data_IF_669585628355
#
_entry.id   IF_669585628355
#
_cell.length_a   1.000
_cell.length_b   1.000
_cell.length_c   1.000
_cell.angle_alpha   90.00
_cell.angle_beta   90.00
_cell.angle_gamma   90.00
#
_symmetry.space_group_name_H-M   'P 1'
#
loop_
_entity.id
_entity.type
_entity.pdbx_description
1 polymer ?
#
# COMPACT_ATOMS: atom_id res chain seq x y z
N UNK A 1 -98.56 10.56 58.31
CA UNK A 1 -97.39 10.78 57.86
C UNK A 1 -96.10 10.51 58.50
N UNK A 2 -96.01 9.19 58.35
CA UNK A 2 -94.17 8.97 59.16
C UNK A 2 -93.35 9.17 58.12
N UNK A 3 -92.69 9.82 58.23
CA UNK A 3 -90.95 10.28 57.61
C UNK A 3 -90.18 9.36 58.07
N UNK A 4 -89.67 8.56 56.95
CA UNK A 4 -88.50 7.34 57.36
C UNK A 4 -87.32 8.45 56.80
N UNK A 5 -86.51 8.78 57.98
CA UNK A 5 -84.92 9.17 57.80
C UNK A 5 -84.05 8.08 57.58
N UNK A 6 -84.06 7.80 56.24
CA UNK A 6 -83.03 6.50 56.04
C UNK A 6 -81.31 7.39 56.28
N UNK A 7 -80.70 6.72 57.29
CA UNK A 7 -79.43 6.69 57.63
C UNK A 7 -78.69 6.45 56.99
N UNK A 8 -77.97 7.16 55.93
CA UNK A 8 -76.83 6.23 55.04
C UNK A 8 -75.72 6.35 56.13
N UNK A 9 -75.63 5.42 56.47
CA UNK A 9 -74.34 5.09 57.50
C UNK A 9 -72.79 5.17 56.59
N UNK A 10 -72.37 6.10 56.49
CA UNK A 10 -71.19 6.10 55.51
C UNK A 10 -70.07 4.98 56.31
N UNK A 11 -70.05 4.03 55.28
CA UNK A 11 -68.83 3.11 55.53
C UNK A 11 -67.35 3.72 56.05
N UNK A 12 -67.18 3.55 57.38
CA UNK A 12 -65.75 3.64 57.52
C UNK A 12 -64.78 3.44 56.44
N UNK A 13 -63.79 4.63 55.72
CA UNK A 13 -62.76 3.80 54.61
C UNK A 13 -61.75 2.59 55.29
N UNK A 14 -61.80 1.47 54.97
CA UNK A 14 -60.61 0.89 55.64
C UNK A 14 -59.11 1.27 55.90
N UNK A 15 -58.14 1.64 57.09
CA UNK A 15 -57.40 1.86 57.86
C UNK A 15 -56.31 1.48 56.01
N UNK A 16 -55.76 2.30 55.43
CA UNK A 16 -54.64 1.86 54.92
C UNK A 16 -53.01 2.68 55.11
N UNK A 17 -52.42 2.48 55.13
CA UNK A 17 -50.89 3.33 55.30
C UNK A 17 -49.77 2.17 54.66
N UNK A 18 -49.25 2.58 53.56
CA UNK A 18 -48.21 1.39 52.84
C UNK A 18 -47.75 2.79 51.53
N UNK A 19 -46.70 2.35 51.09
CA UNK A 19 -46.11 3.05 50.40
C UNK A 19 -46.85 2.46 49.08
N UNK A 20 -47.00 3.38 47.56
CA UNK A 20 -47.32 2.87 46.70
C UNK A 20 -46.66 1.80 45.71
N UNK A 21 -45.58 1.94 45.87
CA UNK A 21 -44.52 0.91 45.42
C UNK A 21 -44.27 0.27 46.62
N UNK A 22 -43.37 -1.29 46.28
CA UNK A 22 -43.20 -1.87 47.47
C UNK A 22 -41.45 -2.13 46.89
N UNK A 23 -41.38 -1.78 45.96
CA UNK A 23 -39.64 -1.62 44.91
C UNK A 23 -39.53 -0.52 44.50
N UNK A 24 -38.76 0.20 44.89
CA UNK A 24 -38.04 1.25 44.34
C UNK A 24 -36.58 1.11 43.52
N UNK A 25 -36.08 2.18 42.48
CA UNK A 25 -35.07 1.95 42.63
C UNK A 25 -34.43 3.14 42.31
N UNK A 26 -33.29 3.74 42.68
CA UNK A 26 -32.45 4.96 42.38
C UNK A 26 -30.95 4.59 42.27
N UNK A 27 -30.60 5.75 41.28
CA UNK A 27 -29.36 5.67 41.54
C UNK A 27 -28.65 6.43 42.07
N UNK A 28 -26.92 5.63 42.68
CA UNK A 28 -25.75 6.32 43.63
C UNK A 28 -25.58 7.72 43.31
N UNK A 29 -25.84 9.08 44.26
CA UNK A 29 -26.05 10.10 44.04
C UNK A 29 -27.01 10.82 43.49
N UNK A 30 -27.84 9.96 43.41
CA UNK A 30 -29.64 10.66 42.84
C UNK A 30 -30.47 10.61 44.51
N UNK A 31 -31.41 11.28 44.00
CA UNK A 31 -32.85 11.15 45.08
C UNK A 31 -33.97 10.90 44.21
N UNK A 32 -34.95 10.16 45.22
CA UNK A 32 -35.80 9.57 45.32
C UNK A 32 -37.33 9.72 46.19
N UNK A 33 -38.34 10.67 45.78
CA UNK A 33 -39.38 10.93 46.61
C UNK A 33 -40.49 10.13 47.10
N UNK A 34 -40.56 9.39 48.43
CA UNK A 34 -41.61 8.23 48.33
C UNK A 34 -43.13 8.33 48.29
N UNK A 35 -43.90 7.74 47.94
CA UNK A 35 -45.24 8.41 48.02
C UNK A 35 -46.25 7.17 48.56
N UNK A 36 -46.55 7.77 50.10
CA UNK A 36 -47.27 7.10 50.86
C UNK A 36 -48.78 7.36 50.42
N UNK A 37 -49.72 6.02 50.93
CA UNK A 37 -50.80 5.67 50.56
C UNK A 37 -51.28 5.99 52.35
N UNK A 38 -52.16 7.11 52.51
CA UNK A 38 -52.95 7.08 53.73
C UNK A 38 -54.53 7.69 53.79
N UNK A 39 -55.13 6.67 54.15
CA UNK A 39 -56.55 6.52 54.25
C UNK A 39 -57.42 5.87 55.43
N UNK A 40 -58.51 6.29 56.01
CA UNK A 40 -59.30 6.11 56.83
C UNK A 40 -58.70 6.76 58.33
N UNK A 41 -58.35 6.26 59.45
CA UNK A 41 -57.47 6.65 60.71
C UNK A 41 -56.29 6.77 60.46
N UNK A 42 -55.42 6.73 59.32
CA UNK A 42 -54.31 7.18 58.68
C UNK A 42 -54.42 8.50 58.24
N UNK A 43 -55.56 8.95 58.01
CA UNK A 43 -55.19 10.32 57.09
C UNK A 43 -55.24 11.37 58.17
N UNK A 44 -55.23 11.23 59.67
CA UNK A 44 -55.58 11.70 60.74
C UNK A 44 -54.39 12.29 60.58
N UNK A 45 -53.89 13.66 61.65
CA UNK A 45 -52.65 14.56 61.71
C UNK A 45 -51.66 13.46 62.49
N UNK A 46 -50.47 13.60 62.83
CA UNK A 46 -49.64 12.69 63.81
C UNK A 46 -48.31 12.59 63.35
N UNK A 47 -47.25 12.33 64.12
CA UNK A 47 -46.11 12.27 63.90
C UNK A 47 -45.35 11.25 62.91
N UNK A 48 -44.90 11.81 61.55
CA UNK A 48 -44.64 10.74 60.57
C UNK A 48 -43.46 10.75 60.34
N UNK A 49 -42.17 9.72 60.85
CA UNK A 49 -41.40 9.45 60.87
C UNK A 49 -40.80 8.70 59.70
N UNK A 50 -39.41 8.86 59.02
CA UNK A 50 -38.75 7.92 57.85
C UNK A 50 -37.63 7.18 58.63
N UNK A 51 -37.15 5.87 58.43
CA UNK A 51 -35.73 5.27 58.79
C UNK A 51 -35.45 4.49 57.82
N UNK A 52 -34.02 4.22 57.60
CA UNK A 52 -33.20 3.43 56.61
C UNK A 52 -32.43 2.47 57.55
N UNK A 53 -33.01 1.43 56.95
CA UNK A 53 -32.40 -0.14 57.96
C UNK A 53 -30.80 0.15 57.46
N UNK A 54 -30.62 0.77 56.69
CA UNK A 54 -28.98 1.33 55.95
C UNK A 54 -28.98 2.16 55.43
N UNK A 55 -28.12 2.88 56.32
CA UNK A 55 -28.11 4.61 56.10
C UNK A 55 -27.12 4.59 55.24
N UNK A 56 -25.85 3.77 55.22
CA UNK A 56 -24.55 3.69 54.39
C UNK A 56 -25.03 3.16 52.38
N UNK A 57 -26.24 2.87 52.77
CA UNK A 57 -27.07 2.23 51.24
C UNK A 57 -27.56 3.19 50.87
N UNK A 58 -28.71 3.66 51.58
CA UNK A 58 -29.28 4.98 51.12
C UNK A 58 -30.15 5.84 52.71
N UNK A 59 -29.66 6.91 52.46
CA UNK A 59 -30.51 7.73 53.41
C UNK A 59 -31.52 8.10 53.24
N UNK A 60 -33.07 8.71 54.35
CA UNK A 60 -34.03 9.31 54.24
C UNK A 60 -34.36 10.33 55.06
N UNK A 61 -34.67 11.46 54.04
CA UNK A 61 -35.22 12.84 54.86
C UNK A 61 -35.95 12.51 55.94
N UNK A 62 -36.69 13.87 56.67
CA UNK A 62 -38.09 14.11 56.94
C UNK A 62 -39.27 14.53 56.22
N UNK A 63 -38.70 14.47 54.87
CA UNK A 63 -39.91 14.98 53.58
C UNK A 63 -40.31 13.55 52.99
N UNK A 64 -39.36 12.30 53.15
CA UNK A 64 -39.57 11.45 52.76
C UNK A 64 -38.33 11.14 51.54
N UNK A 65 -37.88 12.25 51.38
CA UNK A 65 -36.89 12.22 49.95
C UNK A 65 -35.61 10.91 50.42
N UNK A 66 -35.51 10.39 49.50
CA UNK A 66 -34.56 9.40 49.60
C UNK A 66 -32.99 9.56 48.92
N UNK A 67 -32.21 9.19 49.68
CA UNK A 67 -30.88 9.46 48.55
C UNK A 67 -29.93 7.89 48.64
N UNK A 68 -29.65 8.06 47.46
CA UNK A 68 -28.84 6.76 47.31
C UNK A 68 -27.18 6.89 47.71
N UNK A 69 -26.77 6.28 48.01
CA UNK A 69 -25.18 6.75 48.38
C UNK A 69 -24.34 5.42 47.84
N UNK A 70 -24.67 4.43 48.25
CA UNK A 70 -23.98 3.14 48.12
C UNK A 70 -24.47 1.75 46.96
N UNK A 71 -24.00 1.24 46.32
CA UNK A 71 -24.64 0.13 45.64
C UNK A 71 -25.26 -0.66 46.74
N UNK A 72 -26.60 -1.17 46.71
CA UNK A 72 -27.14 -2.05 47.53
C UNK A 72 -28.91 -2.28 47.68
N UNK A 73 -29.34 -2.58 48.66
CA UNK A 73 -30.63 -2.85 49.27
C UNK A 73 -30.78 -1.85 50.35
N UNK A 74 -31.39 -1.01 50.69
CA UNK A 74 -32.34 -1.13 52.44
C UNK A 74 -33.45 -0.80 52.00
N UNK A 75 -34.20 -1.31 53.32
CA UNK A 75 -35.41 -0.97 53.54
C UNK A 75 -35.66 0.54 54.26
N UNK A 76 -36.59 1.31 53.57
CA UNK A 76 -37.02 2.59 54.06
C UNK A 76 -38.40 2.40 54.73
N UNK A 77 -38.43 2.15 55.95
CA UNK A 77 -39.68 1.93 56.85
C UNK A 77 -40.45 3.48 57.61
N UNK A 78 -41.80 3.66 57.02
CA UNK A 78 -42.12 4.95 57.15
C UNK A 78 -42.63 4.66 58.71
N UNK A 79 -43.02 5.54 59.58
CA UNK A 79 -43.83 5.22 60.82
C UNK A 79 -44.96 6.79 61.23
N UNK A 80 -46.17 5.91 61.52
CA UNK A 80 -47.07 7.09 61.33
C UNK A 80 -47.44 6.81 62.93
N UNK A 81 -47.21 8.23 64.06
CA UNK A 81 -47.40 7.88 65.05
C UNK A 81 -48.85 8.81 65.46
N UNK A 82 -49.96 8.56 66.06
CA UNK A 82 -50.64 9.77 66.48
C UNK A 82 -50.73 9.47 67.87
N UNK A 83 -52.09 10.17 67.98
CA UNK A 83 -52.58 10.04 70.30
C UNK A 83 -52.58 8.66 70.24
N UNK A 84 -53.59 7.97 69.41
CA UNK A 84 -53.87 6.58 69.99
C UNK A 84 -53.51 5.46 68.89
N UNK A 85 -52.96 5.85 68.23
CA UNK A 85 -52.04 4.02 67.23
C UNK A 85 -50.86 4.76 65.86
N UNK A 86 -50.28 3.60 66.37
CA UNK A 86 -48.98 3.75 65.16
C UNK A 86 -49.16 2.72 64.36
N UNK A 87 -49.11 3.52 63.16
CA UNK A 87 -48.57 2.41 61.81
C UNK A 87 -47.84 2.26 61.21
N UNK A 88 -46.98 1.32 60.78
CA UNK A 88 -45.83 1.36 60.04
C UNK A 88 -45.87 0.54 58.02
N UNK A 89 -45.20 1.12 57.30
CA UNK A 89 -45.29 0.66 56.61
C UNK A 89 -43.90 0.75 55.67
N UNK A 90 -43.20 0.03 54.95
CA UNK A 90 -41.50 -0.53 54.35
C UNK A 90 -42.27 -0.57 53.52
N UNK A 91 -41.07 -0.27 52.37
CA UNK A 91 -40.63 -0.34 50.82
C UNK A 91 -39.18 -0.47 50.96
N UNK A 92 -38.87 -1.42 49.50
CA UNK A 92 -37.26 -1.81 49.57
C UNK A 92 -36.98 -0.93 48.70
N UNK A 93 -36.00 0.10 49.21
CA UNK A 93 -35.07 0.48 47.94
C UNK A 93 -33.54 -0.49 47.32
N UNK A 94 -33.83 -0.07 45.90
CA UNK A 94 -32.10 -0.70 45.30
C UNK A 94 -31.65 0.21 45.15
N UNK A 95 -30.71 0.85 45.86
CA UNK A 95 -29.64 1.81 45.36
C UNK A 95 -28.25 0.73 43.83
N UNK A 96 -28.91 1.62 42.74
CA UNK A 96 -28.12 1.13 41.45
C UNK A 96 -26.85 2.21 41.64
N UNK A 97 -25.81 1.27 40.81
CA UNK A 97 -24.85 1.88 40.22
C UNK A 97 -24.62 2.01 38.63
N UNK A 98 -25.10 3.38 38.53
CA UNK A 98 -25.15 3.83 36.89
C UNK A 98 -23.66 3.19 35.53
N UNK A 99 -24.25 3.41 34.53
CA UNK A 99 -22.63 3.15 33.60
C UNK A 99 -22.47 4.99 33.36
N UNK A 100 -21.06 4.25 33.41
CA UNK A 100 -20.42 6.07 32.97
C UNK A 100 -19.07 6.42 32.10
N UNK A 101 -19.11 5.08 31.60
CA UNK A 101 -18.55 4.88 30.35
C UNK A 101 -18.59 3.74 29.83
N UNK A 102 -18.18 3.42 28.30
CA UNK A 102 -18.10 2.47 27.64
C UNK A 102 -17.15 2.95 26.55
N UNK A 103 -16.77 1.69 26.78
CA UNK A 103 -14.97 1.36 25.40
C UNK A 103 -15.39 0.34 24.53
N UNK A 104 -15.21 0.54 23.14
CA UNK A 104 -15.41 -0.21 22.18
C UNK A 104 -14.29 -0.97 21.64
N UNK A 105 -13.83 -2.20 21.92
CA UNK A 105 -13.39 -2.69 21.03
C UNK A 105 -12.80 -2.55 20.00
N UNK A 106 -11.77 -2.01 18.94
CA UNK A 106 -11.27 -1.62 18.01
C UNK A 106 -11.20 -2.58 17.27
N UNK A 107 -10.26 -3.63 17.73
CA UNK A 107 -8.96 -4.84 17.22
C UNK A 107 -10.20 -5.29 15.70
N UNK A 108 -11.25 -5.26 15.71
CA UNK A 108 -11.85 -6.01 14.78
C UNK A 108 -12.51 -4.94 13.95
N UNK A 109 -12.24 -3.31 14.27
CA UNK A 109 -13.00 -2.40 13.29
C UNK A 109 -11.67 -2.18 12.01
N UNK A 110 -11.90 -1.85 10.86
CA UNK A 110 -11.29 -1.15 9.72
C UNK A 110 -11.70 0.33 9.78
N UNK A 111 -10.67 0.91 10.64
CA UNK A 111 -10.44 2.53 11.07
C UNK A 111 -9.35 3.49 10.30
N UNK A 112 -9.79 4.14 9.45
CA UNK A 112 -9.07 5.04 8.81
C UNK A 112 -8.89 6.81 9.85
N UNK A 113 -8.21 7.47 9.94
CA UNK A 113 -8.46 9.09 9.72
C UNK A 113 -8.70 9.41 8.67
N UNK A 114 -10.34 10.39 8.63
CA UNK A 114 -10.76 10.83 8.01
C UNK A 114 -9.48 11.79 6.63
N UNK A 115 -8.42 12.25 7.41
CA UNK A 115 -7.46 12.95 6.50
C UNK A 115 -6.66 11.96 5.54
N UNK A 116 -6.93 10.39 5.97
CA UNK A 116 -5.96 9.84 5.40
C UNK A 116 -5.85 9.94 3.61
N UNK A 117 -4.92 10.10 2.97
CA UNK A 117 -4.96 10.14 1.29
C UNK A 117 -5.97 9.14 0.63
N UNK A 118 -5.74 7.95 1.01
CA UNK A 118 -6.73 6.71 0.33
C UNK A 118 -8.10 7.28 0.43
N UNK A 119 -8.51 7.68 1.52
CA UNK A 119 -10.20 7.60 1.65
C UNK A 119 -10.56 9.50 1.59
N UNK A 120 -9.51 10.48 1.49
CA UNK A 120 -9.96 11.67 1.71
C UNK A 120 -10.78 12.43 1.09
N UNK A 121 -11.02 11.80 -0.31
CA UNK A 121 -12.02 12.18 -1.30
C UNK A 121 -13.57 11.48 -0.62
N UNK A 122 -13.35 10.51 -0.14
CA UNK A 122 -14.83 10.06 0.55
C UNK A 122 -15.52 10.70 1.59
N UNK A 123 -14.30 11.36 2.49
CA UNK A 123 -14.48 11.88 3.82
C UNK A 123 -15.10 13.52 4.02
N UNK A 124 -14.62 14.19 2.34
CA UNK A 124 -14.48 15.50 2.18
C UNK A 124 -13.50 16.29 2.92
N UNK A 125 -12.40 15.49 3.32
CA UNK A 125 -11.49 16.09 3.78
C UNK A 125 -11.70 16.49 5.55
N UNK A 126 -12.68 15.67 5.94
CA UNK A 126 -13.29 16.10 7.48
C UNK A 126 -12.28 15.51 8.66
N UNK A 127 -12.13 16.13 9.45
CA UNK A 127 -10.87 15.61 10.75
C UNK A 127 -11.84 14.60 11.74
N UNK A 128 -11.05 13.84 12.17
CA UNK A 128 -12.07 12.10 12.75
C UNK A 128 -11.38 11.29 12.11
N UNK A 129 -12.09 9.87 12.88
CA UNK A 129 -11.65 8.47 12.50
C UNK A 129 -13.29 8.22 11.79
N UNK A 130 -12.79 7.35 10.73
CA UNK A 130 -13.79 6.73 9.75
C UNK A 130 -13.97 5.27 9.87
N UNK A 131 -15.19 4.67 10.42
CA UNK A 131 -15.53 2.76 10.32
C UNK A 131 -15.63 3.33 8.62
N UNK A 132 -14.77 2.48 7.86
CA UNK A 132 -14.91 1.51 6.76
C UNK A 132 -15.41 0.38 6.58
N UNK A 133 -16.83 0.54 5.85
CA UNK A 133 -17.44 -1.12 5.59
C UNK A 133 -17.49 -1.36 4.44
N UNK A 134 -17.12 -2.58 3.90
CA UNK A 134 -17.87 -3.15 2.25
C UNK A 134 -18.78 -3.68 2.32
N UNK A 135 -19.89 -3.12 1.20
CA UNK A 135 -20.88 -3.64 1.01
C UNK A 135 -20.55 -5.22 0.84
N UNK A 136 -21.92 -5.64 1.62
CA UNK A 136 -22.22 -7.48 1.38
C UNK A 136 -21.46 -7.70 3.05
N UNK A 137 -20.55 -7.10 3.52
CA UNK A 137 -19.81 -7.33 4.19
C UNK A 137 -20.62 -7.31 5.80
N UNK A 138 -19.94 -8.28 6.71
CA UNK A 138 -20.51 -7.93 8.43
C UNK A 138 -19.76 -7.30 9.28
N UNK A 139 -19.43 -6.94 10.28
CA UNK A 139 -18.73 -6.89 11.15
C UNK A 139 -19.38 -6.93 12.69
N UNK A 140 -18.86 -6.89 13.68
CA UNK A 140 -19.37 -7.33 15.15
C UNK A 140 -18.49 -6.04 16.14
N UNK A 141 -19.33 -5.56 16.86
CA UNK A 141 -18.80 -4.32 17.51
C UNK A 141 -18.83 -4.86 18.86
N UNK A 142 -18.06 -5.02 19.90
CA UNK A 142 -17.74 -5.32 21.34
C UNK A 142 -18.06 -4.29 22.00
N UNK A 143 -18.36 -4.00 22.87
CA UNK A 143 -18.09 -3.24 24.13
C UNK A 143 -18.26 -3.52 25.35
N UNK A 144 -17.79 -2.81 26.46
CA UNK A 144 -16.74 -3.17 27.75
C UNK A 144 -17.93 -1.44 28.05
N UNK A 145 -18.23 -2.07 29.40
CA UNK A 145 -18.98 -0.48 30.17
C UNK A 145 -18.52 -0.83 31.74
N UNK A 146 -18.59 0.50 31.85
CA UNK A 146 -17.57 0.53 33.21
C UNK A 146 -18.67 1.49 34.17
N UNK A 147 -18.41 1.35 35.38
CA UNK A 147 -17.81 0.48 36.28
C UNK A 147 -18.57 -1.02 36.00
N UNK A 148 -17.07 -2.36 36.28
CA UNK A 148 -17.20 -3.51 36.24
C UNK A 148 -18.84 -4.04 37.02
N UNK A 149 -19.15 -3.02 38.38
CA UNK A 149 -19.86 -3.55 39.08
C UNK A 149 -21.36 -3.18 38.28
N UNK A 150 -21.35 -1.95 37.78
CA UNK A 150 -22.96 -1.39 37.41
C UNK A 150 -24.29 -2.46 37.18
N UNK A 151 -25.36 -2.01 37.56
CA UNK A 151 -26.26 -2.59 37.08
C UNK A 151 -26.85 -3.12 36.17
N UNK A 152 -26.83 -2.36 35.22
CA UNK A 152 -26.82 -3.04 34.22
C UNK A 152 -25.40 -2.97 33.00
N UNK A 153 -25.12 -3.79 32.63
CA UNK A 153 -24.24 -3.61 31.16
C UNK A 153 -24.37 -4.26 29.90
N UNK A 154 -25.12 -4.03 29.70
CA UNK A 154 -25.82 -4.68 28.20
C UNK A 154 -25.54 -3.17 27.35
N UNK A 155 -25.43 -3.10 26.19
CA UNK A 155 -25.10 -1.69 25.25
C UNK A 155 -26.33 -2.31 23.96
N UNK A 156 -26.80 -1.53 23.44
CA UNK A 156 -27.57 -1.35 22.00
C UNK A 156 -26.38 -0.79 21.52
N UNK A 157 -26.63 -0.97 19.95
CA UNK A 157 -25.83 -0.36 18.78
C UNK A 157 -27.15 -0.04 17.63
N UNK A 158 -26.99 1.01 17.40
CA UNK A 158 -27.55 1.82 16.33
C UNK A 158 -27.43 2.44 15.12
N UNK A 159 -27.90 2.06 14.12
CA UNK A 159 -27.38 3.47 12.56
C UNK A 159 -28.44 3.90 12.40
N UNK A 160 -28.05 5.31 12.29
CA UNK A 160 -28.69 6.55 11.73
C UNK A 160 -29.77 5.98 10.22
N UNK A 161 -28.68 4.98 9.56
CA UNK A 161 -29.59 4.89 8.13
C UNK A 161 -29.44 3.49 7.32
N UNK A 162 -30.38 2.49 7.90
CA UNK A 162 -30.17 1.50 8.11
C UNK A 162 -30.45 0.42 6.02
N UNK A 163 -30.56 1.77 5.59
CA UNK A 163 -30.22 1.12 4.43
C UNK A 163 -28.79 0.79 3.65
N UNK A 164 -27.64 2.21 4.54
CA UNK A 164 -26.66 2.11 4.25
C UNK A 164 -25.69 1.31 4.91
N UNK A 165 -26.20 0.29 6.65
CA UNK A 165 -25.70 0.18 7.12
C UNK A 165 -26.80 -0.58 8.29
N UNK A 166 -27.07 -1.86 8.32
CA UNK A 166 -27.88 -2.96 9.17
C UNK A 166 -27.68 -3.59 10.33
N UNK A 167 -28.48 -3.04 11.35
CA UNK A 167 -27.70 -3.29 12.41
C UNK A 167 -28.47 -4.61 12.98
N UNK A 168 -28.46 -5.56 13.26
CA UNK A 168 -28.53 -6.77 14.40
C UNK A 168 -27.71 -7.82 15.37
N UNK A 169 -28.79 -7.34 16.91
CA UNK A 169 -27.94 -6.71 18.03
C UNK A 169 -27.00 -6.20 17.94
N UNK A 170 -25.40 -6.62 18.13
CA UNK A 170 -24.02 -6.55 17.65
C UNK A 170 -23.24 -6.60 16.54
N UNK A 171 -24.13 -6.83 15.64
CA UNK A 171 -23.75 -7.08 14.10
C UNK A 171 -24.04 -6.00 13.01
N UNK A 172 -23.18 -5.29 12.71
CA UNK A 172 -23.39 -4.33 11.18
C UNK A 172 -23.49 -5.20 9.92
N UNK A 173 -24.36 -4.96 9.25
CA UNK A 173 -24.35 -5.35 7.90
C UNK A 173 -24.54 -4.36 6.87
N UNK A 174 -22.93 -4.13 5.91
CA UNK A 174 -23.22 -2.83 5.39
C UNK A 174 -23.88 -3.42 3.73
N UNK A 175 -24.88 -2.44 3.81
CA UNK A 175 -25.88 -2.99 2.58
C UNK A 175 -25.85 -2.25 0.93
N UNK A 176 -25.75 -0.86 1.62
CA UNK A 176 -25.67 0.24 0.32
C UNK A 176 -24.52 0.86 0.54
N UNK A 177 -23.90 1.33 -0.54
CA UNK A 177 -22.68 2.33 -0.18
C UNK A 177 -23.42 3.44 -0.51
N UNK A 178 -22.60 4.73 0.79
CA UNK A 178 -23.37 5.53 1.51
C UNK A 178 -22.27 5.90 2.76
N UNK A 179 -22.72 6.74 3.70
CA UNK A 179 -22.37 6.57 4.85
C UNK A 179 -23.49 7.39 6.20
N UNK A 180 -23.18 7.03 7.10
CA UNK A 180 -24.27 6.95 8.09
C UNK A 180 -23.34 7.01 9.46
N UNK A 181 -24.24 7.20 10.77
CA UNK A 181 -24.07 7.42 11.68
C UNK A 181 -24.11 5.85 12.74
N UNK A 182 -22.81 5.14 13.09
CA UNK A 182 -23.45 4.24 14.14
C UNK A 182 -22.88 4.66 15.52
N UNK A 183 -24.10 4.53 16.10
CA UNK A 183 -23.87 4.77 17.44
C UNK A 183 -23.93 3.62 18.55
N UNK A 184 -23.25 3.53 19.86
CA UNK A 184 -23.05 2.21 20.53
C UNK A 184 -23.18 3.06 21.93
N UNK A 185 -24.33 2.45 22.39
CA UNK A 185 -25.11 3.46 23.55
C UNK A 185 -25.06 2.22 24.63
N UNK A 186 -24.72 2.94 25.83
CA UNK A 186 -25.51 2.08 26.97
C UNK A 186 -27.25 1.64 27.27
N UNK A 187 -27.50 0.54 27.38
CA UNK A 187 -28.89 0.64 27.42
C UNK A 187 -29.62 1.12 28.69
N UNK A 188 -28.52 1.35 29.87
CA UNK A 188 -29.16 1.75 31.43
C UNK A 188 -29.39 3.61 31.53
N UNK A 189 -28.10 3.43 30.62
CA UNK A 189 -27.73 5.29 30.64
C UNK A 189 -27.22 5.76 29.01
N UNK A 190 -28.49 5.93 27.99
CA UNK A 190 -28.41 6.36 26.58
C UNK A 190 -27.53 7.61 26.56
N UNK A 191 -27.13 8.50 27.50
CA UNK A 191 -25.75 9.37 27.08
C UNK A 191 -24.64 9.07 27.28
N UNK A 192 -24.32 8.00 27.95
CA UNK A 192 -22.50 7.63 27.38
C UNK A 192 -22.40 6.06 26.21
N UNK A 193 -22.70 6.97 25.41
CA UNK A 193 -22.52 6.31 23.79
C UNK A 193 -20.86 7.01 23.07
N UNK A 194 -20.75 6.08 22.34
CA UNK A 194 -19.83 5.79 21.10
C UNK A 194 -20.24 6.21 19.85
N UNK A 195 -20.18 7.20 18.91
CA UNK A 195 -20.37 7.78 17.74
C UNK A 195 -19.26 7.02 16.67
N UNK A 196 -19.88 6.59 15.67
CA UNK A 196 -18.29 6.18 14.43
C UNK A 196 -19.32 6.66 13.32
N UNK A 197 -18.68 7.41 13.04
CA UNK A 197 -18.62 7.77 11.23
C UNK A 197 -18.51 6.68 10.54
N UNK A 198 -19.85 5.69 9.94
CA UNK A 198 -19.60 4.53 9.06
C UNK A 198 -19.76 5.35 7.64
N UNK A 199 -18.91 4.42 6.59
CA UNK A 199 -18.70 4.67 5.43
C UNK A 199 -18.78 3.31 4.46
N UNK A 200 -19.84 2.92 3.95
CA UNK A 200 -19.47 1.77 3.03
C UNK A 200 -19.56 2.13 1.76
N UNK A 201 -18.40 1.58 1.47
CA UNK A 201 -17.76 1.19 0.26
C UNK A 201 -18.25 0.01 -0.64
N UNK A 202 -18.51 0.42 -2.05
CA UNK A 202 -18.15 -0.55 -3.26
C UNK A 202 -16.88 -1.12 -3.51
N UNK A 203 -16.97 -2.70 -3.04
CA UNK A 203 -15.27 -2.73 -2.67
C UNK A 203 -14.52 -3.19 -4.14
N UNK A 204 -13.29 -3.24 -4.29
CA UNK A 204 -12.65 -3.71 -4.97
C UNK A 204 -12.52 -4.83 -5.25
N UNK A 205 -13.25 -5.64 -6.44
CA UNK A 205 -13.28 -7.22 -6.66
C UNK A 205 -11.73 -8.24 -7.62
N UNK A 206 -11.12 -6.75 -8.40
CA UNK A 206 -10.20 -7.36 -9.05
C UNK A 206 -9.18 -6.30 -9.43
N UNK A 207 -7.98 -6.40 -9.65
CA UNK A 207 -6.97 -5.87 -9.76
C UNK A 207 -6.37 -6.48 -11.22
N UNK A 208 -5.54 -5.27 -11.74
CA UNK A 208 -5.11 -5.55 -12.91
C UNK A 208 -4.02 -4.68 -13.50
N UNK A 209 -2.54 -5.19 -13.86
CA UNK A 209 -1.60 -4.63 -14.10
C UNK A 209 -1.31 -4.89 -15.62
N UNK A 210 -0.89 -4.10 -16.60
CA UNK A 210 -0.40 -3.88 -17.77
C UNK A 210 0.93 -2.95 -17.41
N UNK A 211 1.98 -3.23 -18.47
CA UNK A 211 3.61 -2.40 -18.83
C UNK A 211 3.61 -2.25 -19.63
N UNK A 212 3.92 -0.83 -20.12
CA UNK A 212 4.76 -0.49 -21.24
C UNK A 212 5.87 -1.26 -21.91
N UNK A 213 6.70 -1.40 -21.21
CA UNK A 213 7.62 -2.86 -21.58
C UNK A 213 7.67 -3.77 -19.96
N UNK A 214 8.07 -4.97 -20.21
CA UNK A 214 8.84 -6.05 -19.02
C UNK A 214 10.15 -6.29 -18.88
N UNK A 215 11.47 -5.33 -19.70
CA UNK A 215 12.29 -5.59 -19.84
C UNK A 215 13.25 -4.18 -19.89
N UNK A 216 13.87 -3.77 -18.52
CA UNK A 216 14.35 -2.89 -18.58
C UNK A 216 15.60 -3.42 -18.62
N UNK A 217 16.85 -1.80 -18.80
CA UNK A 217 18.16 -1.80 -18.32
C UNK A 217 18.59 -0.93 -17.04
N UNK A 218 18.93 -1.56 -16.35
CA UNK A 218 19.71 -0.71 -15.33
C UNK A 218 19.62 0.82 -15.19
N UNK A 219 18.95 1.47 -14.44
CA UNK A 219 18.98 2.91 -14.37
C UNK A 219 17.91 3.32 -15.30
N UNK A 220 17.06 2.68 -16.37
CA UNK A 220 15.45 2.64 -16.73
C UNK A 220 14.67 2.83 -15.95
N UNK A 221 13.82 3.22 -16.63
CA UNK A 221 11.90 3.30 -16.43
C UNK A 221 11.46 2.83 -17.03
N UNK A 222 10.07 2.12 -16.42
CA UNK A 222 9.18 1.88 -17.32
C UNK A 222 7.83 2.21 -16.21
N UNK A 223 6.50 2.51 -16.82
CA UNK A 223 5.01 3.06 -16.60
C UNK A 223 4.15 1.67 -15.95
N UNK A 224 3.87 0.96 -15.23
CA UNK A 224 3.00 -0.21 -14.96
C UNK A 224 1.79 0.84 -14.78
N UNK A 225 0.69 0.29 -15.13
CA UNK A 225 -0.46 0.63 -14.62
C UNK A 225 -1.62 -0.44 -14.28
N UNK A 226 -1.77 0.02 -13.09
CA UNK A 226 -3.00 -0.84 -12.39
C UNK A 226 -4.25 -0.53 -12.75
N UNK A 227 -5.33 -1.38 -13.03
CA UNK A 227 -6.70 -1.09 -13.50
C UNK A 227 -7.49 -1.88 -12.50
N UNK A 228 -8.51 -1.44 -11.75
CA UNK A 228 -9.14 -1.65 -10.39
C UNK A 228 -10.78 -2.28 -10.94
N UNK A 229 -11.71 -3.46 -10.83
CA UNK A 229 -12.85 -3.44 -10.92
C UNK A 229 -13.65 -3.56 -9.94
N UNK A 230 -14.80 -3.57 -9.71
CA UNK A 230 -15.24 -2.75 -10.95
C UNK A 230 -15.03 -1.52 -10.72
N UNK A 231 -15.49 -0.76 -11.88
CA UNK A 231 -15.16 0.79 -12.40
C UNK A 231 -15.45 1.99 -11.61
N UNK A 232 -17.07 1.72 -10.59
CA UNK A 232 -17.10 2.53 -9.76
C UNK A 232 -16.81 1.97 -8.47
N UNK A 233 -15.71 1.28 -8.12
CA UNK A 233 -15.05 0.79 -6.96
C UNK A 233 -15.29 1.96 -6.38
N UNK A 234 -15.12 2.70 -4.88
CA UNK A 234 -15.32 3.83 -4.24
C UNK A 234 -14.01 4.27 -3.86
N UNK A 235 -12.88 2.85 -3.46
CA UNK A 235 -11.32 3.43 -3.67
C UNK A 235 -10.81 2.40 -4.84
N UNK A 236 -10.26 3.27 -5.81
CA UNK A 236 -9.28 3.11 -6.95
C UNK A 236 -7.92 2.98 -6.89
N UNK A 237 -7.31 3.41 -5.66
CA UNK A 237 -6.18 3.11 -5.40
C UNK A 237 -5.14 1.63 -5.49
N UNK A 238 -3.82 2.30 -5.63
CA UNK A 238 -3.36 0.96 -4.89
C UNK A 238 -2.17 0.93 -4.40
N UNK A 239 -1.30 0.24 -4.00
CA UNK A 239 -0.06 0.06 -3.41
C UNK A 239 0.73 -0.72 -3.84
N UNK A 240 2.07 -0.11 -4.42
CA UNK A 240 2.52 -0.84 -5.69
C UNK A 240 4.14 -1.74 -4.35
N UNK A 241 4.35 -2.55 -4.78
CA UNK A 241 5.73 -3.67 -3.74
C UNK A 241 6.41 -4.05 -4.70
N UNK A 242 7.45 -4.06 -4.65
CA UNK A 242 8.69 -5.09 -5.52
C UNK A 242 9.26 -6.18 -5.02
N UNK A 243 9.15 -7.48 -5.11
CA UNK A 243 9.61 -8.64 -4.55
C UNK A 243 10.93 -8.59 -3.95
N UNK A 244 11.62 -7.70 -4.83
CA UNK A 244 12.99 -8.06 -4.83
C UNK A 244 13.81 -6.22 -5.21
N UNK A 245 13.80 -5.65 -4.71
CA UNK A 245 13.92 -3.76 -4.55
C UNK A 245 15.88 -3.77 -5.12
N UNK A 246 16.68 -4.73 -4.85
CA UNK A 246 17.77 -4.87 -5.12
C UNK A 246 18.07 -5.40 -7.01
N UNK A 247 16.82 -5.54 -7.56
CA UNK A 247 16.64 -5.62 -8.80
C UNK A 247 16.02 -4.56 -9.17
N UNK A 248 14.89 -4.41 -9.30
CA UNK A 248 14.32 -3.09 -9.47
C UNK A 248 12.72 -2.27 -7.63
N UNK A 249 12.78 -1.44 -8.00
CA UNK A 249 12.11 -0.16 -7.06
C UNK A 249 11.20 0.19 -8.13
N UNK A 250 9.84 0.14 -7.31
CA UNK A 250 8.63 0.78 -7.89
C UNK A 250 8.31 2.08 -6.95
N UNK A 251 7.55 3.13 -7.36
CA UNK A 251 6.69 4.15 -6.90
C UNK A 251 5.89 3.85 -6.59
N UNK A 252 5.37 4.95 -5.77
CA UNK A 252 3.67 5.44 -5.63
C UNK A 252 2.58 5.21 -6.99
N UNK A 253 3.36 6.05 -7.90
CA UNK A 253 2.98 6.12 -9.22
C UNK A 253 2.82 4.73 -10.21
N UNK A 254 3.53 3.96 -10.13
CA UNK A 254 3.84 2.78 -10.54
C UNK A 254 4.92 3.01 -11.76
N UNK A 255 5.61 3.82 -11.43
CA UNK A 255 7.18 3.84 -11.97
C UNK A 255 8.17 2.85 -11.79
N UNK A 256 8.50 1.95 -12.44
CA UNK A 256 9.20 0.97 -11.75
C UNK A 256 10.86 1.34 -12.78
N UNK A 257 12.02 1.26 -11.80
CA UNK A 257 13.53 1.56 -12.43
C UNK A 257 14.45 0.57 -11.96
N UNK A 258 14.52 0.04 -13.18
CA UNK A 258 15.91 -1.08 -12.92
C UNK A 258 16.98 -0.66 -12.02
N UNK A 259 17.59 -1.29 -10.40
CA UNK A 259 18.32 -1.12 -10.13
C UNK A 259 19.58 -1.74 -10.41
N UNK A 260 19.23 -3.55 -10.62
CA UNK A 260 20.76 -4.53 -10.73
C UNK A 260 19.89 -5.26 -11.54
N UNK A 261 20.80 -6.05 -12.24
CA UNK A 261 20.35 -7.06 -13.30
C UNK A 261 19.56 -8.78 -12.43
N UNK A 262 18.70 -9.01 -12.97
CA UNK A 262 17.54 -10.05 -12.40
C UNK A 262 16.30 -10.04 -12.89
N UNK A 263 15.26 -10.76 -11.89
CA UNK A 263 14.24 -10.80 -12.15
C UNK A 263 13.43 -9.88 -10.51
N UNK A 264 12.63 -9.27 -10.77
CA UNK A 264 11.66 -9.04 -9.80
C UNK A 264 10.51 -9.00 -10.03
N UNK A 265 9.32 -9.13 -9.35
CA UNK A 265 7.95 -9.24 -9.26
C UNK A 265 7.60 -8.14 -8.70
N UNK A 266 6.82 -7.40 -9.68
CA UNK A 266 6.18 -5.72 -8.72
C UNK A 266 4.78 -6.77 -8.80
N UNK A 267 4.17 -5.87 -7.31
CA UNK A 267 2.64 -6.41 -7.10
C UNK A 267 1.58 -4.96 -7.10
N UNK A 268 0.56 -4.97 -7.54
CA UNK A 268 -0.16 -3.84 -7.24
C UNK A 268 -1.57 -4.54 -6.06
N UNK A 269 -1.18 -3.86 -4.89
CA UNK A 269 -2.76 -4.06 -4.14
C UNK A 269 -3.54 -3.26 -3.84
N UNK A 270 -5.09 -3.43 -4.14
CA UNK A 270 -6.04 -2.60 -3.91
C UNK A 270 -5.75 -2.22 -2.42
N UNK A 271 -6.27 -0.38 -2.39
CA UNK A 271 -6.13 0.08 -1.18
C UNK A 271 -6.76 -0.02 -0.35
N UNK A 272 -8.54 0.04 -1.20
CA UNK A 272 -9.72 -0.86 -0.10
C UNK A 272 -9.61 -1.58 1.26
N UNK A 273 -8.53 -2.23 1.04
CA UNK A 273 -8.36 -3.19 2.65
C UNK A 273 -8.55 -4.58 1.79
N UNK A 274 -9.46 -4.87 0.46
CA UNK A 274 -9.91 -6.20 0.09
C UNK A 274 -8.96 -7.01 -0.13
N UNK A 275 -7.55 -6.99 -0.50
CA UNK A 275 -6.14 -8.10 -0.53
C UNK A 275 -6.47 -7.94 -1.93
N UNK A 276 -7.19 -7.59 -3.16
CA UNK A 276 -7.27 -7.69 -4.27
C UNK A 276 -6.15 -7.23 -4.52
N UNK A 277 -4.96 -8.20 -5.86
CA UNK A 277 -4.00 -8.12 -6.49
C UNK A 277 -3.79 -8.85 -7.44
N UNK A 278 -2.38 -7.80 -7.99
CA UNK A 278 -2.03 -7.89 -10.08
C UNK A 278 -0.53 -8.01 -9.69
N UNK A 279 0.46 -8.88 -10.14
CA UNK A 279 1.49 -8.62 -10.48
C UNK A 279 1.86 -8.93 -11.75
N UNK A 280 2.99 -8.24 -12.30
CA UNK A 280 4.13 -8.23 -13.14
C UNK A 280 5.31 -8.51 -12.99
N UNK A 281 5.95 -9.36 -13.62
CA UNK A 281 7.22 -9.96 -13.70
C UNK A 281 8.10 -8.73 -14.50
N UNK A 282 9.27 -8.23 -14.19
CA UNK A 282 10.25 -7.22 -15.08
C UNK A 282 11.31 -7.76 -15.08
N UNK A 283 12.05 -7.94 -15.83
CA UNK A 283 13.57 -8.46 -16.02
C UNK A 283 14.20 -6.95 -16.16
N UNK A 284 15.28 -7.11 -15.44
CA UNK A 284 16.34 -5.54 -15.16
C UNK A 284 17.45 -6.44 -15.95
N UNK A 285 18.29 -5.79 -17.26
CA UNK A 285 19.65 -6.35 -18.18
C UNK A 285 20.68 -5.29 -17.97
N UNK A 286 21.79 -5.56 -17.69
CA UNK A 286 23.03 -5.13 -17.63
C UNK A 286 23.36 -4.21 -19.46
N UNK A 287 23.65 -3.29 -19.58
CA UNK A 287 23.44 -2.64 -20.87
C UNK A 287 24.83 -3.04 -21.14
N UNK A 288 24.96 -2.95 -22.32
CA UNK A 288 27.36 -2.89 -22.64
C UNK A 288 27.11 -1.37 -22.24
N UNK A 289 28.32 -1.25 -22.02
CA UNK A 289 28.81 0.05 -21.76
C UNK A 289 30.44 0.57 -22.65
N UNK A 290 31.30 -0.49 -22.92
CA UNK A 290 31.81 -0.20 -23.99
C UNK A 290 32.55 -1.63 -24.95
N UNK A 291 33.44 -1.18 -25.92
CA UNK A 291 33.68 -2.68 -26.51
C UNK A 291 35.36 -2.52 -26.92
N UNK A 292 36.05 -3.47 -26.67
CA UNK A 292 37.45 -3.99 -26.84
C UNK A 292 37.78 -4.69 -28.41
N UNK A 293 38.79 -4.13 -28.89
CA UNK A 293 39.37 -5.59 -29.88
C UNK A 293 40.25 -5.97 -29.37
N UNK A 294 40.84 -7.07 -29.92
CA UNK A 294 42.11 -7.87 -30.35
C UNK A 294 42.30 -8.57 -31.44
N UNK A 295 43.40 -9.56 -32.03
CA UNK A 295 43.52 -10.19 -32.92
C UNK A 295 44.22 -9.57 -33.94
N UNK A 296 44.69 -8.08 -33.60
CA UNK A 296 45.63 -7.53 -35.29
C UNK A 296 46.74 -7.44 -34.63
N UNK A 297 47.78 -8.20 -35.51
CA UNK A 297 49.30 -7.95 -34.47
C UNK A 297 49.88 -7.74 -36.03
N UNK A 298 49.71 -5.98 -36.50
CA UNK A 298 50.69 -5.76 -37.57
C UNK A 298 49.62 -5.33 -39.35
N UNK A 299 50.54 -4.89 -40.09
CA UNK A 299 49.63 -4.76 -41.56
C UNK A 299 49.45 -6.15 -41.77
N UNK A 300 48.35 -6.13 -42.94
CA UNK A 300 47.27 -7.08 -43.53
C UNK A 300 47.84 -7.26 -44.41
N UNK A 301 48.15 -8.41 -45.64
CA UNK A 301 49.07 -8.28 -46.93
C UNK A 301 47.76 -8.76 -47.68
N UNK A 302 48.09 -8.07 -49.08
CA UNK A 302 46.57 -7.95 -50.10
C UNK A 302 46.52 -9.53 -50.34
N UNK A 303 45.22 -9.91 -49.64
CA UNK A 303 44.62 -11.61 -50.22
C UNK A 303 44.68 -12.13 -48.97
N UNK A 304 45.80 -11.60 -48.00
CA UNK A 304 45.46 -12.60 -46.56
C UNK A 304 44.62 -12.05 -45.71
N UNK A 305 44.42 -12.26 -45.07
CA UNK A 305 43.45 -11.65 -43.55
C UNK A 305 43.51 -11.90 -42.21
N UNK A 306 43.30 -11.35 -41.08
CA UNK A 306 43.35 -11.68 -39.65
C UNK A 306 41.71 -11.72 -38.83
N UNK A 307 41.82 -12.32 -38.06
CA UNK A 307 39.94 -12.60 -37.27
C UNK A 307 40.42 -11.31 -36.26
N UNK A 308 39.71 -9.94 -36.28
CA UNK A 308 39.23 -9.33 -34.93
C UNK A 308 38.47 -9.81 -33.94
N UNK A 309 38.57 -9.95 -32.59
CA UNK A 309 37.69 -10.66 -31.70
C UNK A 309 37.03 -9.17 -30.91
N UNK A 310 36.13 -9.35 -31.01
CA UNK A 310 35.47 -8.02 -29.78
C UNK A 310 34.96 -8.70 -28.67
N UNK A 311 35.23 -7.90 -28.12
CA UNK A 311 34.70 -8.57 -26.12
C UNK A 311 33.87 -7.02 -25.70
N UNK A 312 32.35 -7.36 -25.60
CA UNK A 312 31.80 -6.16 -24.70
C UNK A 312 31.90 -6.82 -24.00
N UNK A 313 31.79 -5.65 -22.80
CA UNK A 313 32.06 -5.23 -21.84
C UNK A 313 30.51 -4.34 -20.74
N UNK A 314 30.21 -4.32 -19.41
CA UNK A 314 31.10 -5.28 -18.55
C UNK A 314 30.82 -6.83 -19.19
N UNK A 315 31.15 -7.82 -18.77
CA UNK A 315 31.08 -9.08 -18.99
C UNK A 315 29.48 -9.64 -18.71
N UNK A 316 29.02 -9.01 -18.11
CA UNK A 316 27.42 -9.69 -17.35
C UNK A 316 26.74 -8.54 -17.87
N UNK A 317 27.24 -8.10 -19.22
CA UNK A 317 25.61 -7.74 -20.01
C UNK A 317 25.53 -9.10 -20.82
N UNK A 318 23.60 -8.76 -20.54
CA UNK A 318 23.09 -10.06 -21.56
C UNK A 318 23.02 -9.34 -22.99
N UNK A 319 23.45 -8.35 -23.33
CA UNK A 319 23.62 -7.94 -25.43
C UNK A 319 24.75 -7.49 -25.43
N UNK A 320 25.37 -9.18 -26.11
CA UNK A 320 26.96 -8.95 -26.85
C UNK A 320 26.90 -9.05 -28.66
N UNK A 321 25.51 -8.95 -29.16
CA UNK A 321 25.65 -8.81 -30.57
C UNK A 321 26.07 -7.61 -30.83
N UNK A 322 27.25 -7.42 -31.87
CA UNK A 322 27.98 -6.81 -32.49
C UNK A 322 27.98 -6.84 -34.05
N UNK A 323 27.70 -5.47 -34.71
CA UNK A 323 28.19 -5.08 -35.88
C UNK A 323 29.48 -4.49 -36.63
N UNK A 324 29.55 -5.01 -37.95
CA UNK A 324 31.38 -4.57 -38.37
C UNK A 324 30.85 -4.13 -39.92
N UNK A 325 32.15 -2.89 -39.74
CA UNK A 325 32.21 -2.06 -41.16
C UNK A 325 33.20 -1.34 -41.61
N UNK A 326 33.34 -1.72 -42.42
CA UNK A 326 34.68 -1.06 -43.01
C UNK A 326 34.20 0.50 -43.37
N UNK A 327 35.22 1.59 -43.24
CA UNK A 327 35.32 2.98 -44.16
C UNK A 327 35.96 2.77 -45.32
N UNK A 328 36.21 1.38 -46.03
CA UNK A 328 36.64 1.64 -47.52
C UNK A 328 36.32 0.03 -47.78
N UNK A 329 35.87 -0.60 -48.08
CA UNK A 329 36.17 -1.83 -48.60
C UNK A 329 36.92 -2.00 -50.20
N UNK A 330 36.88 -1.57 -50.43
CA UNK A 330 38.18 -1.31 -51.60
C UNK A 330 39.56 -1.61 -50.80
N UNK A 331 39.94 -1.37 -49.87
CA UNK A 331 40.78 -1.89 -49.02
C UNK A 331 41.25 -2.62 -48.16
N UNK A 332 39.85 -2.97 -47.53
CA UNK A 332 39.72 -4.40 -46.96
C UNK A 332 38.12 -4.62 -46.39
N UNK A 333 38.10 -5.55 -46.72
CA UNK A 333 36.30 -5.83 -46.36
C UNK A 333 36.35 -6.74 -44.70
N UNK A 334 35.40 -6.95 -44.11
CA UNK A 334 35.43 -7.51 -43.15
C UNK A 334 33.94 -7.92 -42.81
N UNK A 335 33.89 -9.23 -41.91
CA UNK A 335 32.86 -10.29 -42.30
C UNK A 335 31.80 -9.82 -40.88
N UNK A 336 31.14 -10.72 -40.58
CA UNK A 336 30.07 -10.64 -39.65
C UNK A 336 30.84 -10.84 -37.98
N UNK A 337 31.81 -12.06 -38.61
CA UNK A 337 32.66 -12.33 -37.33
C UNK A 337 34.10 -11.98 -37.19
N UNK A 338 33.98 -10.72 -37.96
CA UNK A 338 35.13 -9.74 -37.55
C UNK A 338 36.42 -10.25 -38.15
N UNK A 339 36.40 -11.42 -39.72
CA UNK A 339 37.39 -11.32 -40.18
C UNK A 339 37.60 -10.62 -41.32
N UNK A 340 38.23 -9.96 -41.01
CA UNK A 340 39.15 -8.45 -42.02
C UNK A 340 39.90 -9.46 -43.08
N UNK A 341 40.08 -8.73 -44.38
CA UNK A 341 40.72 -9.53 -45.81
C UNK A 341 41.29 -8.43 -46.14
N UNK A 342 42.46 -8.42 -46.14
CA UNK A 342 43.49 -6.89 -47.39
C UNK A 342 43.08 -7.64 -48.58
N UNK A 343 42.50 -6.74 -49.12
CA UNK A 343 41.70 -6.41 -50.87
C UNK A 343 43.13 -5.42 -51.86
N UNK A 344 43.30 -4.25 -51.21
CA UNK A 344 44.34 -3.66 -52.35
C UNK A 344 45.04 -2.46 -51.49
N UNK A 345 46.40 -2.34 -51.30
CA UNK A 345 47.15 -1.74 -50.28
C UNK A 345 46.49 -0.42 -50.03
N UNK A 346 46.87 0.32 -48.90
CA UNK A 346 46.32 1.65 -48.40
C UNK A 346 45.67 1.06 -46.99
N UNK A 347 45.09 2.33 -46.55
CA UNK A 347 44.78 1.82 -44.87
C UNK A 347 43.43 2.46 -45.06
N UNK A 348 42.63 1.83 -43.97
CA UNK A 348 41.08 2.04 -43.94
C UNK A 348 40.82 2.05 -42.14
N UNK A 349 39.42 2.28 -41.83
CA UNK A 349 38.61 2.15 -40.18
C UNK A 349 37.89 0.90 -40.56
N UNK A 350 38.66 0.17 -39.39
CA UNK A 350 37.27 -0.93 -39.22
C UNK A 350 36.36 -0.63 -37.91
N UNK A 351 35.41 -0.85 -38.23
CA UNK A 351 34.34 -0.11 -37.07
C UNK A 351 33.68 -1.50 -36.49
N UNK A 352 33.37 -1.70 -34.99
CA UNK A 352 32.61 -2.53 -34.49
C UNK A 352 31.94 -1.85 -33.71
N UNK A 353 30.76 -2.07 -33.55
CA UNK A 353 29.35 -1.10 -32.95
C UNK A 353 28.35 -2.39 -32.20
N UNK A 354 27.75 -2.47 -31.00
CA UNK A 354 26.98 -2.65 -30.53
C UNK A 354 25.56 -2.57 -31.39
N UNK A 355 24.86 -3.63 -32.22
CA UNK A 355 23.76 -4.15 -32.64
C UNK A 355 22.48 -3.42 -31.91
N UNK A 356 22.57 -3.33 -30.83
CA UNK A 356 21.02 -2.26 -29.84
C UNK A 356 21.43 -1.11 -29.40
N UNK A 357 22.60 -0.86 -28.89
CA UNK A 357 23.14 0.32 -28.31
C UNK A 357 24.41 1.12 -29.47
N UNK A 358 23.77 1.33 -30.89
CA UNK A 358 25.07 1.95 -31.51
C UNK A 358 26.30 3.22 -31.40
N UNK A 359 25.61 3.78 -30.36
CA UNK A 359 26.79 4.68 -29.82
C UNK A 359 27.58 3.82 -29.00
N UNK A 360 27.94 2.85 -28.49
CA UNK A 360 28.86 1.96 -28.14
C UNK A 360 29.36 1.14 -29.44
N UNK A 361 30.45 1.69 -29.76
CA UNK A 361 31.26 1.15 -30.55
C UNK A 361 32.86 1.39 -30.37
N UNK A 362 33.97 0.60 -30.96
CA UNK A 362 35.30 1.05 -31.34
C UNK A 362 36.02 1.02 -32.29
N UNK A 363 36.81 1.69 -32.70
CA UNK A 363 37.45 1.32 -34.35
C UNK A 363 38.75 1.53 -34.08
N UNK A 364 39.16 0.87 -35.43
CA UNK A 364 41.14 0.04 -35.60
C UNK A 364 41.14 0.75 -36.83
N UNK A 365 42.06 1.21 -36.62
CA UNK A 365 43.26 1.34 -38.09
C UNK A 365 43.74 -0.02 -39.15
N UNK A 366 43.56 -0.09 -40.02
CA UNK A 366 44.13 -1.07 -40.55
C UNK A 366 44.76 -0.78 -41.91
N UNK A 367 45.89 -1.30 -41.65
CA UNK A 367 46.95 -0.96 -43.00
C UNK A 367 47.02 -2.07 -44.22
N UNK A 368 46.76 -2.05 -45.17
CA UNK A 368 47.14 -3.47 -46.00
C UNK A 368 48.35 -2.91 -46.77
N UNK A 369 48.87 -3.78 -47.15
CA UNK A 369 50.43 -3.94 -47.46
C UNK A 369 50.52 -4.80 -49.02
N UNK A 370 50.87 -4.28 -49.92
CA UNK A 370 51.04 -5.25 -51.29
C UNK A 370 52.83 -5.40 -51.26
N UNK A 371 53.20 -6.77 -50.80
CA UNK A 371 54.70 -7.19 -50.94
C UNK A 371 55.22 -6.87 -52.63
N UNK A 372 56.14 -6.46 -52.91
CA UNK A 372 57.14 -6.71 -53.88
C UNK A 372 57.27 -8.45 -54.38
N UNK A 373 56.45 -9.02 -55.26
CA UNK A 373 56.34 -10.49 -56.12
C UNK A 373 57.51 -10.42 -56.92
N UNK A 374 57.96 -9.55 -57.94
CA UNK A 374 58.91 -9.82 -58.43
C UNK A 374 59.49 -8.62 -59.13
N UNK A 375 60.86 -8.17 -58.93
CA UNK A 375 61.64 -7.25 -59.99
C UNK A 375 62.17 -7.80 -61.54
N UNK A 376 62.00 -7.04 -62.33
CA UNK A 376 62.25 -7.77 -63.89
C UNK A 376 63.12 -6.36 -64.15
N UNK A 377 64.63 -6.65 -64.96
CA UNK A 377 65.07 -5.82 -65.78
C UNK A 377 64.66 -5.45 -67.53
N UNK A 378 64.21 -4.47 -67.77
CA UNK A 378 63.78 -4.55 -69.22
C UNK A 378 64.47 -4.56 -70.07
N UNK A 379 65.67 -4.53 -70.06
CA UNK A 379 66.98 -5.25 -70.52
C UNK A 379 67.90 -5.93 -69.67
N UNK A 380 67.66 -7.06 -70.74
CA UNK A 380 68.16 -8.12 -70.33
C UNK A 380 69.77 -8.31 -70.62
N UNK A 381 70.56 -7.75 -71.22
CA UNK A 381 71.81 -7.58 -71.14
C UNK A 381 72.32 -6.26 -71.97
N UNK A 382 72.18 -5.32 -71.04
CA UNK A 382 72.82 -3.89 -70.90
C UNK A 382 73.93 -4.13 -71.31
N UNK A 383 74.60 -3.41 -72.22
CA UNK A 383 76.08 -3.51 -72.61
C UNK A 383 76.66 -1.65 -72.43
N UNK A 384 77.14 -1.05 -71.71
CA UNK A 384 77.89 0.33 -72.04
C UNK A 384 79.67 -0.15 -72.31
N UNK A 385 80.28 1.15 -72.77
CA UNK A 385 81.42 1.35 -73.12
C UNK A 385 82.27 1.61 -72.35
N UNK A 386 83.88 1.56 -71.97
CA UNK A 386 84.87 1.51 -70.92
C UNK A 386 84.44 3.36 -71.03
N UNK A 387 84.10 3.48 -69.14
CA UNK A 387 84.28 5.01 -68.98
C UNK A 387 83.05 5.93 -69.18
N UNK A 388 82.11 5.42 -70.21
CA UNK A 388 80.37 5.47 -70.53
C UNK A 388 79.24 5.29 -68.98
N UNK A 389 78.41 5.90 -69.09
CA UNK A 389 77.26 4.92 -68.33
C UNK A 389 75.94 4.94 -68.88
N UNK A 390 75.17 3.81 -68.57
CA UNK A 390 74.06 3.50 -68.73
C UNK A 390 73.18 3.17 -67.68
N UNK A 391 71.78 4.14 -68.05
CA UNK A 391 70.24 4.13 -66.60
C UNK A 391 70.04 2.69 -67.41
N UNK A 392 69.78 2.16 -65.97
CA UNK A 392 69.26 0.67 -65.82
C UNK A 392 67.84 0.89 -65.52
N UNK A 393 66.80 0.57 -66.05
CA UNK A 393 65.50 -0.03 -66.34
C UNK A 393 65.03 -0.68 -65.60
N UNK A 394 64.00 -0.92 -64.54
CA UNK A 394 63.11 -2.08 -64.53
C UNK A 394 61.56 -2.15 -64.02
N UNK A 395 61.28 -2.80 -63.46
CA UNK A 395 59.77 -3.06 -63.84
C UNK A 395 59.70 -4.21 -61.84
N UNK A 396 58.98 -3.25 -61.07
CA UNK A 396 58.07 -4.07 -60.19
C UNK A 396 56.52 -4.35 -60.35
N UNK A 397 56.97 -5.85 -59.63
CA UNK A 397 55.06 -6.39 -59.75
C UNK A 397 54.65 -6.74 -58.20
N UNK A 398 53.53 -6.37 -57.81
CA UNK A 398 52.64 -5.91 -58.69
C UNK A 398 52.67 -4.38 -58.83
N UNK A 399 52.29 -3.22 -59.53
CA UNK A 399 52.31 -2.09 -60.35
C UNK A 399 52.43 -1.02 -58.72
N UNK A 400 51.59 -1.39 -57.53
CA UNK A 400 50.74 -1.23 -56.41
C UNK A 400 51.64 -1.72 -55.11
N UNK A 401 52.58 -2.16 -55.49
CA UNK A 401 53.30 -2.43 -54.33
C UNK A 401 53.90 -1.44 -53.33
N UNK A 402 53.90 -1.44 -52.35
CA UNK A 402 53.77 -0.45 -50.83
C UNK A 402 55.14 -0.03 -51.07
N UNK A 403 55.87 -0.78 -51.10
CA UNK A 403 57.71 -0.50 -51.45
C UNK A 403 57.98 -0.67 -52.34
N UNK A 404 58.71 0.03 -53.56
CA UNK A 404 58.80 -0.18 -54.93
C UNK A 404 60.13 -0.10 -54.91
N UNK A 405 60.94 0.67 -54.05
CA UNK A 405 62.63 0.74 -53.64
C UNK A 405 63.27 -0.25 -53.85
N UNK A 406 64.23 0.15 -55.08
CA UNK A 406 65.26 -1.15 -55.31
C UNK A 406 66.42 -0.20 -55.11
N UNK A 407 67.54 -1.47 -54.43
CA UNK A 407 68.73 -1.19 -54.31
C UNK A 407 69.75 -2.26 -55.23
N UNK A 408 70.97 -1.56 -55.70
CA UNK A 408 71.55 -2.15 -57.06
C UNK A 408 73.01 -2.73 -56.25
N UNK A 409 73.67 -3.48 -56.29
CA UNK A 409 74.75 -3.74 -56.44
C UNK A 409 75.50 -5.08 -57.26
N UNK A 410 76.87 -5.06 -57.49
CA UNK A 410 77.65 -5.12 -58.72
C UNK A 410 78.59 -6.17 -57.77
N UNK A 411 78.87 -7.61 -58.31
CA UNK A 411 79.92 -8.59 -57.76
C UNK A 411 80.94 -8.27 -58.17
N UNK A 412 81.30 -7.15 -59.51
CA UNK A 412 82.38 -7.28 -60.35
C UNK A 412 82.64 -5.11 -60.07
N UNK A 413 82.98 -4.87 -58.95
CA UNK A 413 83.33 -3.55 -58.88
C UNK A 413 84.28 -2.79 -59.64
N UNK A 414 85.55 -3.96 -60.05
CA UNK A 414 86.47 -3.68 -60.96
C UNK A 414 86.27 -3.71 -62.56
N UNK A 415 84.86 -3.45 -62.94
CA UNK A 415 84.58 -3.83 -63.88
C UNK A 415 83.27 -2.46 -64.24
N UNK A 416 82.33 -2.01 -63.43
CA UNK A 416 81.01 -1.93 -63.31
C UNK A 416 80.65 -0.71 -62.08
#
# INVERSE_FOLDING_TARGET
CVSLLCGVTAMAEADRFQFEKTNLTVFEGNTLELSLIRQGNCAADGELTFVSGRENIATVDENGVVTGLTKGQSTITATLKTETRTWKASVNVTVARAVTDIAVNETSLTLYDAADPLISHLTGGADGRVLLLRKGKQVSIRATLSPNDANNRRYTVASSDTDVVRVSGSTLTARGAGECIVTVASESNPEVSVDYRAIVITPVTGVTVTADTKTLFIGTTAQLTATVKPADASITGVKWESTNEKVAVVDEYGVVTGVGRGQATIRATAADGGGQRASVNVTVKQQPESITLSGLSGNIRVGGGVTLKATVLPNTTSDKAVVWSTSDASVATVSANGYVKGVRAGSCTITCQSKTFPEIYVQIDVTVYAPVTSITFNEKKPSVAVGRSIALSWTVKPQDATDSSVSFSTNKPDVV
#
